data_IF_902707263342
#
_entry.id   IF_902707263342
#
_cell.length_a   1.000
_cell.length_b   1.000
_cell.length_c   1.000
_cell.angle_alpha   90.00
_cell.angle_beta   90.00
_cell.angle_gamma   90.00
#
_symmetry.space_group_name_H-M   'P 1'
#
loop_
_entity.id
_entity.type
_entity.pdbx_description
1 polymer ?
#
# COMPACT_ATOMS: atom_id res chain seq x y z
N UNK A 1 -23.97 -14.95 -16.13
CA UNK A 1 -24.40 -14.72 -14.74
C UNK A 1 -23.38 -13.80 -13.99
N UNK A 2 -24.34 -12.90 -13.39
CA UNK A 2 -23.93 -11.80 -12.74
C UNK A 2 -22.55 -12.09 -11.92
N UNK A 3 -21.79 -11.40 -11.87
CA UNK A 3 -20.53 -11.64 -10.57
C UNK A 3 -20.85 -11.71 -9.57
N UNK A 4 -20.74 -12.94 -8.57
CA UNK A 4 -20.87 -12.61 -7.04
C UNK A 4 -20.68 -11.29 -6.47
N UNK A 5 -21.42 -11.02 -5.71
CA UNK A 5 -20.94 -9.79 -4.76
C UNK A 5 -19.15 -9.71 -4.25
N UNK A 6 -18.98 -8.38 -4.23
CA UNK A 6 -17.63 -8.96 -3.40
C UNK A 6 -17.66 -9.02 -2.20
N UNK A 7 -16.95 -9.46 -1.32
CA UNK A 7 -17.04 -9.62 -0.04
C UNK A 7 -17.36 -8.55 1.28
N UNK A 8 -17.84 -8.19 1.72
CA UNK A 8 -17.48 -7.09 2.67
C UNK A 8 -16.58 -7.75 4.07
N UNK A 9 -15.68 -7.27 4.80
CA UNK A 9 -14.77 -7.83 6.03
C UNK A 9 -15.15 -6.36 6.94
N UNK A 10 -15.98 -6.58 8.06
CA UNK A 10 -16.19 -5.94 9.29
C UNK A 10 -15.06 -6.17 10.43
N UNK A 11 -14.18 -4.86 10.95
CA UNK A 11 -14.25 -4.99 12.36
C UNK A 11 -15.06 -4.57 13.33
N UNK A 12 -15.29 -5.00 14.52
CA UNK A 12 -16.07 -5.37 15.44
C UNK A 12 -15.45 -5.23 16.84
N UNK A 13 -16.15 -4.54 17.80
CA UNK A 13 -15.83 -4.06 19.11
C UNK A 13 -16.09 -5.94 19.45
N UNK A 14 -14.82 -6.21 20.49
CA UNK A 14 -14.65 -7.46 20.59
C UNK A 14 -15.44 -7.70 22.01
N UNK A 15 -15.94 -6.47 23.07
CA UNK A 15 -17.09 -6.85 23.95
C UNK A 15 -18.18 -6.14 23.50
N UNK A 16 -18.88 -5.76 23.13
CA UNK A 16 -20.45 -5.41 22.16
C UNK A 16 -20.55 -5.95 21.16
N UNK A 17 -19.57 -6.83 20.24
CA UNK A 17 -20.02 -6.62 18.84
C UNK A 17 -20.21 -5.80 18.02
N UNK A 18 -20.61 -4.40 18.61
CA UNK A 18 -20.47 -3.09 17.56
C UNK A 18 -19.35 -3.33 16.80
N UNK A 19 -20.33 -2.50 15.49
CA UNK A 19 -19.41 -1.80 14.44
C UNK A 19 -18.94 -0.92 14.44
N UNK A 20 -17.46 -1.25 14.17
CA UNK A 20 -15.80 -0.59 14.30
C UNK A 20 -15.67 0.18 12.61
N UNK A 21 -15.89 -0.96 12.15
CA UNK A 21 -15.55 0.02 10.26
C UNK A 21 -15.80 -1.52 9.40
N UNK A 22 -16.16 -0.88 8.32
CA UNK A 22 -16.64 -1.77 7.41
C UNK A 22 -15.48 -1.48 5.76
N UNK A 23 -15.12 -2.45 4.84
CA UNK A 23 -14.58 -2.10 3.76
C UNK A 23 -14.52 -3.88 2.68
N UNK A 24 -14.40 -3.88 2.02
CA UNK A 24 -13.97 -4.77 0.59
C UNK A 24 -12.07 -4.91 0.37
N UNK A 25 -11.79 -4.07 0.95
CA UNK A 25 -10.20 -4.07 1.50
C UNK A 25 -9.24 -4.82 2.07
N UNK A 26 -9.08 -6.45 2.18
CA UNK A 26 -8.83 -7.22 2.85
C UNK A 26 -7.51 -6.54 3.68
N UNK A 27 -6.39 -5.97 2.93
CA UNK A 27 -5.24 -5.02 3.80
C UNK A 27 -5.09 -4.36 4.70
N UNK A 28 -6.43 -3.63 4.41
CA UNK A 28 -7.23 -2.53 5.33
C UNK A 28 -7.49 -3.25 6.72
N UNK A 29 -8.49 -4.13 6.38
CA UNK A 29 -9.05 -4.84 7.66
C UNK A 29 -8.29 -5.41 8.33
N UNK A 30 -7.37 -6.26 7.95
CA UNK A 30 -6.39 -7.20 8.52
C UNK A 30 -5.31 -6.12 9.00
N UNK A 31 -5.02 -5.32 8.81
CA UNK A 31 -4.07 -3.75 9.00
C UNK A 31 -4.83 -3.40 10.31
N UNK A 32 -6.00 -2.96 10.38
CA UNK A 32 -6.71 -2.75 11.31
C UNK A 32 -7.18 -3.69 12.76
N UNK A 33 -7.62 -4.93 12.15
CA UNK A 33 -7.65 -5.85 13.53
C UNK A 33 -6.26 -6.25 13.73
N UNK A 34 -4.97 -6.32 13.74
CA UNK A 34 -3.77 -6.26 14.13
C UNK A 34 -3.25 -5.18 14.91
N UNK A 35 -4.59 -3.85 14.62
CA UNK A 35 -3.76 -2.52 15.29
C UNK A 35 -4.46 -1.76 16.63
N UNK A 36 -5.69 -2.76 16.25
CA UNK A 36 -6.73 -2.34 17.78
C UNK A 36 -7.06 -3.38 18.04
N UNK A 37 -6.49 -3.78 19.36
CA UNK A 37 -6.36 -4.93 19.81
C UNK A 37 -7.99 -5.53 20.91
N UNK A 38 -8.29 -4.42 20.75
CA UNK A 38 -10.17 -4.48 21.46
C UNK A 38 -11.10 -4.46 20.40
N UNK A 39 -10.56 -5.38 19.09
CA UNK A 39 -11.48 -5.20 17.66
C UNK A 39 -11.31 -7.07 17.16
N UNK A 40 -12.31 -7.18 16.64
CA UNK A 40 -12.43 -8.16 15.91
C UNK A 40 -12.86 -8.30 14.00
N UNK A 41 -12.01 -8.95 13.50
CA UNK A 41 -12.26 -9.07 11.79
C UNK A 41 -13.16 -10.35 11.64
N UNK A 42 -14.37 -10.16 11.40
CA UNK A 42 -15.36 -11.15 10.77
C UNK A 42 -15.55 -10.60 9.11
N UNK A 43 -15.20 -11.83 8.79
CA UNK A 43 -15.16 -12.03 6.93
C UNK A 43 -16.65 -12.36 6.94
N UNK A 44 -16.65 -11.65 5.08
CA UNK A 44 -18.01 -11.72 4.45
C UNK A 44 -19.21 -12.06 5.11
N UNK A 45 -19.44 -10.48 5.62
CA UNK A 45 -20.33 -10.11 6.89
C UNK A 45 -21.79 -9.61 5.84
N UNK A 46 -21.50 -9.47 4.74
CA UNK A 46 -22.37 -9.09 3.73
C UNK A 46 -23.41 -10.77 3.56
N UNK A 47 -22.74 -11.83 3.65
CA UNK A 47 -23.34 -13.33 3.23
C UNK A 47 -23.43 -14.10 4.36
N UNK A 48 -25.01 -15.17 4.21
CA UNK A 48 -25.66 -15.04 2.92
C UNK A 48 -26.75 -13.96 2.87
N UNK A 49 -27.15 -12.74 3.70
CA UNK A 49 -28.22 -12.27 4.14
C UNK A 49 -27.72 -11.12 3.08
N UNK A 50 -27.25 -10.48 2.85
CA UNK A 50 -27.17 -9.20 2.20
C UNK A 50 -26.45 -9.28 0.86
N UNK A 51 -26.59 -10.36 -0.22
CA UNK A 51 -25.72 -10.56 -1.54
C UNK A 51 -27.06 -9.08 -2.32
N UNK A 52 -27.83 -9.00 -2.24
CA UNK A 52 -28.28 -8.21 -3.14
C UNK A 52 -28.60 -6.62 -2.56
N UNK A 53 -28.34 -6.84 -1.42
CA UNK A 53 -28.58 -5.69 -0.71
C UNK A 53 -27.92 -5.24 0.96
N UNK A 54 -26.91 -4.42 0.92
CA UNK A 54 -26.33 -4.26 2.34
C UNK A 54 -26.11 -2.77 2.45
N UNK A 55 -27.42 -2.76 3.50
CA UNK A 55 -27.73 -1.62 3.92
C UNK A 55 -26.75 -0.59 4.64
N UNK A 56 -25.98 -1.48 5.46
CA UNK A 56 -25.18 -0.87 6.53
C UNK A 56 -24.08 -0.57 5.91
N UNK A 57 -23.46 -0.78 4.47
CA UNK A 57 -22.14 -0.36 3.73
C UNK A 57 -22.41 0.92 3.25
N UNK A 58 -23.77 1.42 3.42
CA UNK A 58 -24.09 2.59 2.55
C UNK A 58 -24.32 3.75 3.86
N UNK A 59 -23.93 3.44 4.89
CA UNK A 59 -23.95 4.41 5.65
C UNK A 59 -22.73 4.83 6.17
N UNK A 60 -22.79 6.19 7.09
CA UNK A 60 -21.59 6.76 6.78
C UNK A 60 -21.22 6.44 8.14
N UNK A 61 -19.90 6.54 8.54
CA UNK A 61 -19.21 6.09 9.54
C UNK A 61 -19.04 5.96 10.66
N UNK A 62 -19.85 7.64 10.99
CA UNK A 62 -20.55 8.15 12.56
C UNK A 62 -21.19 7.22 13.06
N UNK A 63 -22.17 6.59 12.11
CA UNK A 63 -23.25 5.51 12.81
C UNK A 63 -23.22 4.26 12.40
N UNK A 64 -21.80 3.71 12.15
CA UNK A 64 -21.66 2.25 12.23
C UNK A 64 -21.59 1.31 13.72
N UNK A 65 -21.43 2.42 15.07
CA UNK A 65 -21.48 2.04 16.42
C UNK A 65 -22.96 1.88 17.02
N UNK A 66 -23.82 2.45 15.71
CA UNK A 66 -26.02 1.80 16.19
C UNK A 66 -25.61 0.64 15.66
N UNK A 67 -25.07 -0.41 15.06
CA UNK A 67 -25.33 -1.83 14.43
C UNK A 67 -24.29 -2.90 15.16
N UNK A 68 -24.73 -3.84 15.58
CA UNK A 68 -24.13 -4.80 16.18
C UNK A 68 -24.37 -5.96 15.31
N UNK A 69 -23.35 -6.62 15.39
CA UNK A 69 -22.78 -8.24 14.03
C UNK A 69 -23.26 -9.17 15.26
N UNK A 70 -24.37 -9.96 14.68
CA UNK A 70 -24.90 -11.24 15.55
C UNK A 70 -24.92 -12.37 14.43
N UNK A 71 -22.93 -12.98 15.28
CA UNK A 71 -22.75 -14.02 14.39
C UNK A 71 -23.84 -15.09 13.95
N UNK A 72 -24.34 -15.70 14.54
CA UNK A 72 -25.79 -16.86 14.80
C UNK A 72 -26.27 -16.67 13.37
N UNK A 73 -27.12 -15.93 13.07
CA UNK A 73 -28.33 -15.49 12.29
C UNK A 73 -27.13 -14.76 11.00
N UNK A 74 -25.87 -14.02 11.63
CA UNK A 74 -25.08 -13.23 10.40
C UNK A 74 -25.71 -12.22 9.70
N UNK A 75 -26.54 -11.38 10.45
CA UNK A 75 -27.06 -10.37 10.36
C UNK A 75 -26.58 -9.07 11.55
N UNK A 76 -26.48 -7.95 10.76
CA UNK A 76 -26.40 -6.79 11.66
C UNK A 76 -27.63 -6.39 11.86
N UNK A 77 -27.75 -5.89 13.39
CA UNK A 77 -29.09 -5.78 14.49
C UNK A 77 -28.58 -4.15 14.88
N UNK A 78 -29.98 -3.32 15.33
CA UNK A 78 -29.24 -2.03 16.02
C UNK A 78 -28.79 -2.57 17.21
N UNK A 79 -27.50 -1.63 17.76
CA UNK A 79 -26.88 -1.52 19.01
C UNK A 79 -27.73 -0.92 19.96
N UNK A 80 -28.17 -2.28 21.18
CA UNK A 80 -28.71 -1.08 22.52
C UNK A 80 -27.95 0.41 22.81
N UNK A 81 -28.68 1.17 23.26
CA UNK A 81 -28.63 2.36 23.13
C UNK A 81 -27.45 3.03 24.59
N UNK A 82 -27.54 2.08 25.55
CA UNK A 82 -26.96 1.78 26.86
C UNK A 82 -25.30 1.59 26.04
N UNK A 83 -25.20 0.38 25.37
CA UNK A 83 -23.70 0.33 24.75
C UNK A 83 -23.13 1.18 23.63
N UNK A 84 -23.87 1.90 23.15
CA UNK A 84 -23.36 3.14 22.13
C UNK A 84 -23.16 4.58 23.16
N UNK A 85 -21.53 3.91 23.55
CA UNK A 85 -20.54 5.01 24.53
C UNK A 85 -19.58 5.84 24.04
N UNK A 86 -19.04 6.86 23.90
CA UNK A 86 -18.01 7.90 23.32
C UNK A 86 -17.33 7.12 23.42
N UNK A 87 -16.53 5.85 23.89
CA UNK A 87 -15.58 4.95 23.59
C UNK A 87 -15.91 4.63 22.30
N UNK A 88 -16.67 4.04 22.22
CA UNK A 88 -17.22 3.15 20.84
C UNK A 88 -16.89 3.64 19.79
N UNK A 89 -17.61 5.11 19.76
CA UNK A 89 -17.85 6.04 18.84
C UNK A 89 -16.38 6.82 18.32
N UNK A 90 -15.36 6.95 18.90
CA UNK A 90 -14.29 7.33 19.46
C UNK A 90 -13.00 6.38 18.80
N UNK A 91 -13.27 4.89 19.46
CA UNK A 91 -12.89 3.89 18.38
C UNK A 91 -13.07 3.28 17.08
N UNK A 92 -13.98 3.93 16.55
CA UNK A 92 -14.66 3.80 15.11
C UNK A 92 -14.34 4.81 14.17
N UNK A 93 -14.23 6.29 14.68
CA UNK A 93 -13.75 7.08 14.24
C UNK A 93 -12.17 7.01 13.69
N UNK A 94 -11.39 6.48 14.76
CA UNK A 94 -10.33 5.86 15.15
C UNK A 94 -9.87 5.22 14.00
N UNK A 95 -10.44 3.55 13.76
CA UNK A 95 -10.71 2.61 12.72
C UNK A 95 -10.75 3.53 11.45
N UNK A 96 -11.52 4.37 11.49
CA UNK A 96 -12.30 5.17 9.68
C UNK A 96 -10.25 6.11 9.49
N UNK A 97 -10.01 6.83 10.50
CA UNK A 97 -9.06 7.75 10.32
C UNK A 97 -7.34 6.97 10.17
N UNK A 98 -7.32 5.91 10.48
CA UNK A 98 -6.06 4.61 10.30
C UNK A 98 -6.48 4.26 8.85
N UNK A 99 -7.39 3.88 8.72
CA UNK A 99 -7.57 3.04 6.92
C UNK A 99 -7.52 4.77 6.30
N UNK A 100 -7.99 5.45 6.68
CA UNK A 100 -7.49 6.70 5.38
C UNK A 100 -6.27 7.07 5.16
N UNK A 101 -5.17 7.40 6.57
CA UNK A 101 -4.18 7.17 6.26
C UNK A 101 -3.59 6.29 5.73
N UNK A 102 -3.73 4.89 6.10
CA UNK A 102 -2.84 3.33 5.35
C UNK A 102 -3.24 3.21 3.99
N UNK A 103 -4.50 3.91 3.10
CA UNK A 103 -5.10 3.90 1.85
C UNK A 103 -4.12 5.01 1.21
N UNK A 104 -3.96 6.19 1.85
CA UNK A 104 -3.11 7.55 1.37
C UNK A 104 -1.75 6.68 1.35
N UNK A 105 -1.16 6.38 2.54
CA UNK A 105 0.18 6.04 2.15
C UNK A 105 0.55 5.19 0.99
N UNK A 106 -0.09 4.18 1.32
CA UNK A 106 0.29 2.97 0.35
C UNK A 106 -0.37 3.34 -1.26
N UNK A 107 -1.12 4.21 -1.15
CA UNK A 107 -1.36 4.90 -2.74
C UNK A 107 -0.13 5.63 -3.33
N UNK A 108 0.25 6.41 -2.30
CA UNK A 108 1.24 7.06 -2.92
C UNK A 108 2.75 6.73 -2.88
N UNK A 109 2.71 5.88 -2.10
CA UNK A 109 3.88 5.07 -2.43
C UNK A 109 3.81 4.33 -3.69
N UNK A 110 2.74 3.37 -4.18
CA UNK A 110 2.91 2.51 -5.09
C UNK A 110 2.47 3.76 -6.23
N UNK A 111 1.99 4.87 -6.69
CA UNK A 111 2.66 5.98 -7.89
C UNK A 111 3.87 6.40 -7.65
N UNK A 112 4.62 6.69 -6.43
CA UNK A 112 5.59 6.90 -6.94
C UNK A 112 6.67 5.66 -7.33
N UNK A 113 6.28 4.33 -6.82
CA UNK A 113 7.08 3.34 -7.53
C UNK A 113 6.71 2.96 -9.04
N UNK A 114 5.62 3.09 -9.51
CA UNK A 114 5.10 3.46 -10.35
C UNK A 114 6.09 3.27 -12.12
N UNK A 115 6.79 4.02 -12.06
CA UNK A 115 7.78 4.30 -13.19
C UNK A 115 8.73 3.32 -12.99
N UNK A 116 9.13 2.72 -11.98
CA UNK A 116 9.96 1.57 -11.80
C UNK A 116 9.30 0.05 -12.25
N UNK A 117 8.39 -0.23 -11.84
CA UNK A 117 7.45 -0.83 -12.01
C UNK A 117 6.80 -1.51 -13.74
N UNK A 118 6.60 -0.16 -14.63
CA UNK A 118 6.84 -0.67 -16.00
C UNK A 118 5.61 -1.52 -16.54
N UNK A 119 4.79 -1.77 -15.66
CA UNK A 119 3.35 -2.89 -16.34
C UNK A 119 3.90 -3.84 -16.89
N UNK A 120 5.49 -4.13 -16.92
CA UNK A 120 5.79 -5.73 -17.25
C UNK A 120 6.04 -6.65 -16.49
N UNK A 121 4.91 -7.77 -15.99
CA UNK A 121 5.53 -8.51 -14.70
C UNK A 121 7.40 -9.12 -15.52
N UNK A 122 7.52 -9.29 -13.96
CA UNK A 122 9.13 -9.76 -14.08
C UNK A 122 10.26 -9.18 -14.82
N UNK A 123 9.84 -7.92 -14.93
CA UNK A 123 10.94 -6.84 -15.97
C UNK A 123 11.93 -6.35 -14.43
N UNK A 124 11.48 -6.50 -13.71
CA UNK A 124 12.60 -6.20 -12.08
C UNK A 124 13.84 -7.33 -12.38
N UNK A 125 13.52 -8.65 -12.76
CA UNK A 125 14.46 -9.44 -12.53
C UNK A 125 15.69 -9.16 -13.56
N UNK A 126 14.77 -8.73 -15.24
CA UNK A 126 15.80 -8.19 -16.18
C UNK A 126 16.36 -6.39 -15.89
N UNK A 127 15.63 -5.93 -14.96
CA UNK A 127 17.12 -4.88 -14.49
C UNK A 127 17.84 -5.00 -13.58
N UNK A 128 17.95 -5.98 -12.71
CA UNK A 128 19.00 -6.80 -11.73
C UNK A 128 20.15 -7.01 -12.43
N UNK A 129 19.48 -8.01 -13.61
CA UNK A 129 20.47 -8.10 -14.35
C UNK A 129 21.82 -7.28 -15.08
N UNK A 130 20.73 -6.64 -15.76
CA UNK A 130 21.26 -5.42 -16.45
C UNK A 130 22.30 -4.97 -15.62
N UNK A 131 21.71 -4.48 -14.46
CA UNK A 131 22.60 -3.95 -13.32
C UNK A 131 23.64 -4.48 -12.97
N UNK A 132 23.67 -6.08 -12.83
CA UNK A 132 24.28 -6.56 -12.71
C UNK A 132 25.58 -7.07 -13.54
N UNK A 133 25.38 -6.99 -14.93
CA UNK A 133 26.36 -6.95 -15.92
C UNK A 133 27.15 -5.83 -16.11
N UNK A 134 26.79 -4.38 -15.76
CA UNK A 134 26.97 -3.44 -16.19
C UNK A 134 28.15 -3.11 -15.20
N UNK A 135 27.67 -3.47 -13.71
CA UNK A 135 28.89 -3.72 -12.82
C UNK A 135 30.05 -4.54 -13.01
N UNK A 136 29.64 -5.93 -13.54
CA UNK A 136 31.08 -6.47 -13.83
C UNK A 136 31.66 -5.92 -14.84
N UNK A 137 31.32 -5.42 -15.86
CA UNK A 137 32.10 -4.59 -16.92
C UNK A 137 32.78 -3.89 -16.75
N UNK A 138 32.22 -2.83 -15.44
CA UNK A 138 33.28 -1.54 -15.24
C UNK A 138 33.93 -1.98 -14.25
N UNK A 139 33.36 -3.42 -13.43
CA UNK A 139 34.83 -3.94 -12.16
C UNK A 139 36.01 -4.54 -13.23
N UNK A 140 35.48 -5.22 -14.07
CA UNK A 140 36.21 -5.80 -15.13
C UNK A 140 37.49 -3.99 -15.67
N UNK A 141 37.49 -3.07 -15.31
CA UNK A 141 37.61 -2.24 -16.38
C UNK A 141 37.69 -1.88 -17.50
N UNK A 142 36.31 -2.03 -18.17
CA UNK A 142 35.82 -1.66 -19.28
C UNK A 142 36.65 -2.74 -20.66
N UNK A 143 36.97 -3.38 -20.25
CA UNK A 143 36.79 -4.27 -21.27
C UNK A 143 36.64 -3.73 -23.01
N UNK A 144 37.96 -3.72 -24.20
CA UNK A 144 37.49 -2.94 -25.26
C UNK A 144 37.07 -4.58 -26.39
N UNK A 145 37.41 -5.96 -26.21
CA UNK A 145 37.07 -6.84 -26.95
C UNK A 145 36.34 -8.00 -26.35
N UNK A 146 35.62 -7.58 -25.36
CA UNK A 146 34.76 -8.92 -24.56
C UNK A 146 33.42 -8.28 -24.78
N UNK A 147 32.52 -8.23 -25.79
CA UNK A 147 31.56 -7.19 -26.33
C UNK A 147 30.33 -8.63 -26.58
N UNK A 148 30.58 -10.06 -26.91
CA UNK A 148 29.72 -11.21 -26.57
C UNK A 148 29.50 -11.33 -25.01
N UNK A 149 30.54 -10.83 -23.76
CA UNK A 149 30.09 -11.69 -22.44
C UNK A 149 29.50 -10.09 -21.89
N UNK A 150 28.81 -9.22 -22.31
CA UNK A 150 28.35 -8.03 -22.11
C UNK A 150 27.11 -7.71 -22.38
N UNK A 151 25.88 -8.81 -22.88
CA UNK A 151 25.44 -8.45 -23.93
C UNK A 151 24.21 -7.52 -23.64
N UNK A 152 23.90 -7.08 -22.57
CA UNK A 152 23.19 -6.20 -22.27
C UNK A 152 23.55 -5.02 -22.22
N UNK A 153 24.96 -4.93 -21.80
CA UNK A 153 25.62 -3.15 -22.20
C UNK A 153 25.96 -3.39 -23.46
N UNK A 154 25.98 -3.89 -24.44
CA UNK A 154 25.91 -3.87 -25.61
C UNK A 154 24.38 -3.56 -26.65
N UNK A 155 23.79 -4.42 -26.45
CA UNK A 155 22.08 -3.92 -26.76
C UNK A 155 21.36 -2.80 -26.15
N UNK A 156 22.13 -2.16 -24.64
CA UNK A 156 21.74 -0.62 -24.81
C UNK A 156 22.48 0.38 -25.43
N UNK A 157 23.51 0.08 -25.95
CA UNK A 157 24.85 0.67 -26.37
C UNK A 157 24.50 1.18 -27.84
N UNK A 158 23.92 0.16 -28.43
CA UNK A 158 23.32 -0.06 -30.11
C UNK A 158 21.96 0.49 -30.20
N UNK A 159 20.81 0.35 -28.68
CA UNK A 159 19.90 1.09 -28.73
C UNK A 159 20.38 2.63 -28.84
N UNK A 160 20.73 3.07 -27.43
CA UNK A 160 20.95 4.36 -27.61
C UNK A 160 22.02 4.98 -28.06
N UNK A 161 22.53 4.33 -28.97
CA UNK A 161 23.65 5.15 -29.95
C UNK A 161 24.90 5.66 -28.88
N UNK A 162 25.11 4.60 -27.91
CA UNK A 162 26.56 4.81 -26.89
C UNK A 162 27.23 4.15 -27.42
N UNK A 163 28.73 5.01 -26.80
CA UNK A 163 29.53 3.67 -26.31
C UNK A 163 29.10 2.64 -25.40
N UNK A 164 30.10 1.79 -25.39
CA UNK A 164 29.70 0.21 -24.23
C UNK A 164 29.55 0.76 -22.97
N UNK A 165 30.81 1.78 -22.88
CA UNK A 165 31.13 2.05 -21.36
C UNK A 165 30.34 3.13 -21.11
N UNK A 166 29.79 4.24 -21.48
CA UNK A 166 28.82 5.24 -21.54
C UNK A 166 27.89 4.58 -21.27
N UNK A 167 27.02 3.31 -21.91
CA UNK A 167 25.88 2.59 -21.96
C UNK A 167 26.02 2.11 -20.35
N UNK A 168 27.53 1.36 -19.95
CA UNK A 168 27.17 0.84 -18.96
C UNK A 168 27.05 2.04 -17.48
N UNK A 169 27.74 2.45 -17.76
CA UNK A 169 27.55 3.92 -16.74
C UNK A 169 26.25 4.25 -16.64
N UNK A 170 25.94 4.83 -17.99
CA UNK A 170 24.04 4.89 -17.75
C UNK A 170 23.40 4.35 -17.03
N UNK A 171 23.33 2.65 -17.04
CA UNK A 171 22.51 1.52 -16.65
C UNK A 171 22.83 1.42 -14.81
N UNK A 172 24.02 2.15 -15.14
CA UNK A 172 23.96 1.88 -13.23
C UNK A 172 23.67 3.36 -12.36
N UNK A 173 23.82 4.14 -13.10
CA UNK A 173 23.43 5.88 -12.53
C UNK A 173 21.45 5.55 -13.00
N UNK A 174 21.43 4.60 -13.93
CA UNK A 174 19.55 4.62 -14.08
C UNK A 174 19.12 3.17 -12.25
N UNK A 175 19.43 2.39 -12.73
CA UNK A 175 19.92 1.60 -11.33
C UNK A 175 20.28 2.06 -9.52
N UNK A 176 20.91 3.02 -10.08
CA UNK A 176 21.17 4.14 -8.24
C UNK A 176 19.97 4.72 -8.35
N UNK A 177 19.20 5.41 -9.29
CA UNK A 177 18.06 6.00 -9.11
C UNK A 177 17.03 5.10 -8.86
N UNK A 178 16.71 4.24 -9.45
CA UNK A 178 15.47 3.30 -9.14
C UNK A 178 16.06 2.98 -7.77
N UNK A 179 16.96 2.26 -7.13
CA UNK A 179 17.06 1.72 -6.11
C UNK A 179 16.86 2.93 -4.70
N UNK A 180 17.55 3.93 -5.08
CA UNK A 180 17.16 5.27 -3.89
C UNK A 180 15.75 5.76 -3.72
N UNK A 181 15.41 5.29 -4.98
CA UNK A 181 13.49 5.82 -5.04
C UNK A 181 12.98 4.52 -4.20
N UNK A 182 13.27 3.39 -4.05
CA UNK A 182 12.81 1.89 -3.71
C UNK A 182 13.00 2.21 -2.22
N UNK A 183 14.48 2.67 -1.80
CA UNK A 183 15.12 3.36 -0.61
C UNK A 183 13.93 3.94 0.64
N UNK A 184 14.04 5.10 -0.49
CA UNK A 184 12.90 6.20 0.13
C UNK A 184 11.59 5.72 0.09
N UNK A 185 11.20 5.20 -0.59
CA UNK A 185 9.59 4.74 -0.24
C UNK A 185 9.46 3.64 0.56
N UNK A 186 10.48 2.49 0.79
CA UNK A 186 10.40 1.97 2.13
C UNK A 186 10.77 2.35 3.39
N UNK A 187 11.52 3.29 3.39
CA UNK A 187 11.91 4.11 4.62
C UNK A 187 10.20 4.83 5.24
N UNK A 188 9.56 5.26 3.90
CA UNK A 188 8.15 5.96 4.17
C UNK A 188 7.41 4.67 4.76
N UNK A 189 7.63 3.80 3.89
CA UNK A 189 6.29 2.69 4.03
C UNK A 189 6.96 2.70 5.96
N UNK A 190 8.00 1.89 5.85
CA UNK A 190 7.89 1.48 7.30
C UNK A 190 7.77 2.71 8.38
N UNK A 191 8.09 3.80 8.47
CA UNK A 191 8.00 4.88 9.26
C UNK A 191 6.44 5.70 9.54
N UNK A 192 5.39 5.40 8.52
CA UNK A 192 4.46 6.03 8.13
C UNK A 192 3.65 4.69 8.87
N UNK A 193 3.44 3.26 8.65
CA UNK A 193 2.68 2.28 9.15
C UNK A 193 3.49 2.20 10.32
N UNK A 194 4.45 2.53 11.30
CA UNK A 194 4.38 2.31 12.52
C UNK A 194 3.91 2.97 13.23
N UNK A 195 3.86 4.78 12.43
CA UNK A 195 2.85 5.30 13.45
C UNK A 195 0.96 5.61 13.54
N UNK A 196 0.67 4.89 11.68
CA UNK A 196 -0.52 4.65 11.83
C UNK A 196 -1.33 3.72 12.56
N UNK A 197 -0.05 2.89 12.78
CA UNK A 197 -0.12 1.63 14.14
C UNK A 197 -0.15 1.87 15.32
N UNK A 198 0.81 2.95 16.17
CA UNK A 198 1.01 3.57 17.08
C UNK A 198 0.00 4.77 17.65
N UNK A 199 -1.21 5.19 16.72
CA UNK A 199 -1.82 5.82 17.29
C UNK A 199 -3.07 5.07 17.58
N UNK A 200 -3.45 5.80 19.28
CA UNK A 200 -4.32 5.77 19.48
C UNK A 200 -5.35 6.62 20.01
N UNK A 201 -5.48 7.66 19.17
CA UNK A 201 -6.24 8.85 19.24
C UNK A 201 -6.81 9.37 17.27
N UNK A 202 -8.21 9.56 16.97
CA UNK A 202 -8.27 10.14 15.65
C UNK A 202 -7.51 10.73 15.23
N UNK A 203 -6.90 12.11 16.34
CA UNK A 203 -6.27 13.25 15.68
C UNK A 203 -5.00 12.98 15.10
N UNK A 204 -4.29 12.19 16.24
CA UNK A 204 -2.97 11.63 15.72
C UNK A 204 -2.90 10.83 14.21
N UNK A 205 -3.50 9.75 14.25
CA UNK A 205 -3.65 9.50 12.72
C UNK A 205 -4.43 10.98 11.31
N UNK A 206 -4.69 11.47 11.30
CA UNK A 206 -5.29 12.28 10.92
C UNK A 206 -3.85 13.39 10.70
N UNK A 207 -3.41 13.51 12.02
CA UNK A 207 -1.62 14.26 11.56
C UNK A 207 -0.63 13.63 10.87
N UNK A 208 -0.73 12.40 11.25
CA UNK A 208 0.12 11.54 10.49
C UNK A 208 0.21 11.59 8.72
N UNK A 209 -0.96 11.86 8.11
CA UNK A 209 -1.64 12.07 6.98
C UNK A 209 -0.82 13.25 6.72
N UNK A 210 -0.93 14.39 7.39
CA UNK A 210 -0.41 15.93 6.86
C UNK A 210 1.32 15.99 6.95
N UNK A 211 1.53 15.11 8.33
CA UNK A 211 2.99 15.02 8.00
C UNK A 211 3.64 14.10 6.85
N UNK A 212 2.83 13.46 6.72
CA UNK A 212 3.26 12.22 5.28
C UNK A 212 3.36 13.06 4.41
N UNK A 213 2.05 13.78 4.11
CA UNK A 213 1.99 14.73 2.42
C UNK A 213 3.38 15.59 2.44
N UNK A 214 3.97 16.49 3.60
CA UNK A 214 4.81 17.13 3.68
C UNK A 214 5.96 17.12 4.24
N UNK A 215 5.98 15.51 4.36
CA UNK A 215 7.86 14.97 4.30
C UNK A 215 7.94 14.37 2.61
N UNK A 216 6.73 13.60 2.17
CA UNK A 216 6.64 12.75 1.26
C UNK A 216 7.18 13.48 -0.34
N UNK A 217 6.50 14.87 -0.69
CA UNK A 217 6.27 15.31 -0.97
C UNK A 217 7.72 16.58 -1.62
N UNK A 218 8.14 16.83 -0.46
CA UNK A 218 9.38 17.52 -0.27
C UNK A 218 10.68 16.39 -0.65
N UNK A 219 10.78 15.27 -0.56
CA UNK A 219 11.35 14.09 -0.44
C UNK A 219 11.75 13.38 -1.73
N UNK A 220 10.71 13.28 -2.05
CA UNK A 220 10.49 13.15 -3.78
C UNK A 220 10.28 13.76 -4.39
N UNK A 221 11.21 14.34 -4.97
CA UNK A 221 11.75 15.16 -6.58
C UNK A 221 11.23 13.32 -7.29
N UNK A 222 10.67 13.35 -8.04
CA UNK A 222 10.37 12.50 -9.50
C UNK A 222 11.02 13.04 -10.59
N UNK A 223 12.23 12.56 -10.91
CA UNK A 223 12.55 13.44 -12.05
C UNK A 223 11.91 12.26 -13.54
N UNK A 224 11.13 12.45 -13.92
CA UNK A 224 10.21 11.96 -14.57
C UNK A 224 10.93 11.49 -15.94
N UNK A 225 12.61 12.10 -16.19
CA UNK A 225 13.40 11.89 -17.28
C UNK A 225 14.34 10.96 -17.55
N UNK A 226 14.19 10.28 -16.21
CA UNK A 226 15.13 9.01 -16.36
C UNK A 226 15.21 7.81 -16.79
N UNK A 227 13.93 7.37 -17.33
CA UNK A 227 13.50 5.97 -17.38
C UNK A 227 12.90 5.94 -19.01
N UNK A 228 13.33 5.18 -20.34
CA UNK A 228 13.39 3.62 -20.31
C UNK A 228 14.56 3.12 -20.12
N UNK A 229 15.14 1.67 -19.40
CA UNK A 229 15.73 1.14 -19.78
C UNK A 229 16.06 -0.32 -20.63
#
# INVERSE_FOLDING_TARGET
MPAPPLPFSALIDASTSALLFLTQRIPVIVFLARTMSEADHMYAVNFPNYVADFPVAKLAPEVWPEWTWEEGPRVFVPTPRELITDRLRQYALLAVKKSQALVEVTRALTMARYPVLEGVPMQEVIYVAKKMQAQRYKDAGYPQNDDLEYPYVLQYADFSGLTMRAAADEILLKASLTDDLLLKSEFFRLKYFERIKKATLPEEAERIIFDFRREFYKTLEIDYAVYPL
#
